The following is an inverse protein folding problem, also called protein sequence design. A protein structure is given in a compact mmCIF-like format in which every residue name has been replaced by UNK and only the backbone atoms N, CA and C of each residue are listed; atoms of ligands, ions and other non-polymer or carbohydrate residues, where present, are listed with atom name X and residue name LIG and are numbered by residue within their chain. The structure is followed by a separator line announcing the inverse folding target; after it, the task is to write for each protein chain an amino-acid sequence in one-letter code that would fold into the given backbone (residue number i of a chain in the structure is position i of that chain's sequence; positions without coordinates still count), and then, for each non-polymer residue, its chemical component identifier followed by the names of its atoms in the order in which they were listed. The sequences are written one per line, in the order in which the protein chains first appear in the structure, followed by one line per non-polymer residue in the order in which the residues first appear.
data_IF_652374634265
#
_entry.id   IF_652374634265
#
_cell.length_a   1.000
_cell.length_b   1.000
_cell.length_c   1.000
_cell.angle_alpha   90.00
_cell.angle_beta   90.00
_cell.angle_gamma   90.00
#
_symmetry.space_group_name_H-M   'P 1'
#
loop_
_entity.id
_entity.type
_entity.pdbx_description
1 polymer ?
#
# COMPACT_ATOMS: atom_id res chain seq x y z
N UNK A 1 6.27 0.09 -1.47
CA UNK A 1 6.03 -0.07 0.08
C UNK A 1 4.75 0.38 0.95
N UNK A 2 4.08 0.78 0.63
CA UNK A 2 2.65 0.99 1.23
C UNK A 2 2.11 -0.41 1.28
N UNK A 3 1.72 -0.88 0.20
CA UNK A 3 0.99 -2.05 -0.03
C UNK A 3 1.87 -3.60 0.43
N UNK A 4 2.75 -3.49 0.06
CA UNK A 4 3.49 -4.76 0.74
C UNK A 4 3.48 -4.49 1.94
N UNK A 5 3.87 -3.61 2.61
CA UNK A 5 3.70 -3.91 4.37
C UNK A 5 2.28 -4.25 4.51
N UNK A 6 1.31 -3.58 3.89
CA UNK A 6 -0.32 -3.45 4.16
C UNK A 6 -0.25 -5.73 3.68
N UNK A 7 0.17 -5.73 2.78
CA UNK A 7 0.13 -7.29 2.21
C UNK A 7 1.19 -8.35 3.59
N UNK A 8 1.64 -8.06 3.26
CA UNK A 8 3.23 -8.82 4.43
C UNK A 8 2.10 -8.98 5.71
N UNK A 9 1.96 -8.05 6.11
CA UNK A 9 1.09 -7.63 7.78
C UNK A 9 -0.09 -8.86 7.50
N UNK A 10 -0.84 -8.83 6.75
CA UNK A 10 -1.64 -9.81 6.34
C UNK A 10 -1.58 -11.07 6.39
N UNK A 11 -0.44 -11.56 5.72
CA UNK A 11 -0.43 -12.58 5.55
C UNK A 11 0.13 -13.58 6.83
N UNK A 12 0.87 -12.19 7.43
CA UNK A 12 1.44 -13.17 8.86
C UNK A 12 0.68 -13.43 9.69
N UNK A 13 -1.13 -12.58 9.35
CA UNK A 13 -1.83 -13.08 10.20
C UNK A 13 -2.82 -14.33 9.54
N UNK A 14 -2.28 -15.19 8.66
CA UNK A 14 -3.18 -16.35 8.43
C UNK A 14 -2.71 -17.65 9.23
N UNK A 15 -3.05 -18.25 10.08
CA UNK A 15 -2.66 -19.31 11.31
C UNK A 15 -1.54 -20.60 10.68
N UNK A 16 -0.99 -20.78 11.34
CA UNK A 16 0.10 -21.79 10.74
C UNK A 16 -0.26 -23.03 10.16
N UNK A 17 -1.48 -23.50 11.25
CA UNK A 17 -1.66 -24.72 11.08
C UNK A 17 -3.34 -24.96 10.66
N UNK A 18 -3.60 -23.79 9.23
CA UNK A 18 -4.48 -24.26 8.34
C UNK A 18 -4.01 -24.96 7.30
N UNK A 19 -5.22 -25.17 7.11
CA UNK A 19 -5.20 -26.61 5.43
C UNK A 19 -4.47 -25.76 4.48
N UNK A 20 -3.83 -26.26 3.37
CA UNK A 20 -3.17 -26.00 2.29
C UNK A 20 -4.56 -24.76 1.50
N UNK A 21 -5.51 -25.06 1.51
CA UNK A 21 -6.57 -24.56 0.70
C UNK A 21 -7.46 -23.36 0.97
N UNK A 22 -7.05 -23.86 2.52
CA UNK A 22 -7.71 -22.33 3.59
C UNK A 22 -6.64 -21.66 3.22
N UNK A 23 -5.58 -21.45 3.51
CA UNK A 23 -4.10 -20.57 3.38
C UNK A 23 -4.67 -19.95 2.09
N UNK A 24 -4.33 -20.68 1.05
CA UNK A 24 -3.97 -20.55 -0.61
C UNK A 24 -5.73 -19.58 -0.84
N UNK A 25 -6.86 -19.86 -0.36
CA UNK A 25 -8.14 -18.38 -0.09
C UNK A 25 -8.01 -17.43 0.54
N UNK A 26 -7.31 -17.64 1.63
CA UNK A 26 -6.97 -16.04 2.57
C UNK A 26 -6.03 -15.67 1.35
N UNK A 27 -4.89 -15.88 0.65
CA UNK A 27 -3.80 -14.98 0.12
C UNK A 27 -4.63 -14.40 -0.84
N UNK A 28 -5.46 -15.22 -2.02
CA UNK A 28 -5.99 -14.84 -2.75
C UNK A 28 -6.91 -13.55 -2.42
N UNK A 29 -7.51 -13.56 -1.28
CA UNK A 29 -8.18 -12.49 -1.05
C UNK A 29 -7.57 -11.62 -0.22
N UNK A 30 -6.80 -12.09 -0.12
CA UNK A 30 -5.53 -10.25 0.58
C UNK A 30 -5.35 -9.92 -0.43
N UNK A 31 -4.70 -10.47 -1.43
CA UNK A 31 -3.82 -9.62 -3.16
C UNK A 31 -5.46 -9.08 -3.83
N UNK A 32 -6.39 -9.60 -3.45
CA UNK A 32 -7.98 -9.15 -4.32
C UNK A 32 -8.59 -7.97 -3.21
N UNK A 33 -8.15 -7.47 -2.02
CA UNK A 33 -8.44 -6.78 -1.25
C UNK A 33 -7.46 -5.65 -1.29
N UNK A 34 -6.08 -6.07 -1.24
CA UNK A 34 -4.79 -4.57 -1.08
C UNK A 34 -4.99 -4.06 -2.84
N UNK A 35 -5.31 -5.01 -3.87
CA UNK A 35 -5.46 -4.43 -5.39
C UNK A 35 -7.06 -3.41 -5.71
N UNK A 36 -7.77 -4.19 -4.86
CA UNK A 36 -9.38 -3.30 -4.35
C UNK A 36 -9.03 -1.66 -4.24
N UNK A 37 -8.33 -1.64 -2.66
CA UNK A 37 -7.97 -0.39 -1.92
C UNK A 37 -7.04 0.11 -3.11
N UNK A 38 -5.50 -0.40 -4.00
CA UNK A 38 -5.16 0.36 -5.17
C UNK A 38 -6.14 1.29 -5.93
N UNK A 39 -7.25 0.21 -6.78
CA UNK A 39 -8.02 0.81 -7.91
C UNK A 39 -8.99 2.12 -7.05
N UNK A 40 -9.28 2.16 -5.64
CA UNK A 40 -9.81 3.20 -4.91
C UNK A 40 -8.84 4.52 -5.02
N UNK A 41 -7.49 4.25 -4.44
CA UNK A 41 -6.83 5.56 -4.32
C UNK A 41 -6.06 5.77 -5.88
N UNK A 42 -6.27 5.09 -7.08
CA UNK A 42 -6.08 5.45 -8.17
C UNK A 42 -7.28 5.96 -8.82
N UNK A 43 -8.39 6.28 -8.17
CA UNK A 43 -9.52 6.58 -8.44
C UNK A 43 -9.79 5.91 -10.18
N UNK A 44 -9.67 4.88 -10.18
CA UNK A 44 -10.21 3.62 -11.56
C UNK A 44 -11.57 3.05 -11.20
N UNK A 45 -11.78 2.67 -9.55
CA UNK A 45 -13.07 1.88 -8.92
C UNK A 45 -13.37 2.99 -7.69
N UNK A 46 -14.56 2.33 -7.48
CA UNK A 46 -14.97 2.61 -5.94
C UNK A 46 -15.49 4.15 -6.07
N UNK A 47 -15.75 4.50 -6.91
CA UNK A 47 -16.22 6.41 -7.00
C UNK A 47 -16.95 6.02 -5.22
N UNK A 48 -16.59 6.40 -4.27
CA UNK A 48 -17.27 7.09 -3.26
C UNK A 48 -17.97 8.04 -3.31
N UNK A 49 -19.33 7.84 -4.20
CA UNK A 49 -20.19 8.80 -4.85
C UNK A 49 -21.32 8.19 -4.81
N UNK A 50 -22.53 9.24 -5.01
CA UNK A 50 -23.84 9.07 -5.56
C UNK A 50 -24.42 10.59 -6.11
N UNK A 51 -25.35 10.05 -6.78
CA UNK A 51 -26.08 11.32 -7.86
C UNK A 51 -25.50 12.72 -7.49
N UNK A 52 -25.39 13.14 -6.20
CA UNK A 52 -25.05 14.36 -5.77
C UNK A 52 -23.44 14.58 -5.09
N UNK A 53 -23.05 13.81 -4.87
CA UNK A 53 -21.62 13.89 -4.01
C UNK A 53 -20.37 12.75 -3.99
N UNK A 54 -18.96 13.42 -4.19
CA UNK A 54 -18.32 12.79 -4.49
C UNK A 54 -17.11 12.54 -3.29
N UNK A 55 -16.75 11.34 -2.85
CA UNK A 55 -15.14 11.77 -2.15
C UNK A 55 -14.37 11.68 -2.68
N UNK A 56 -13.62 12.38 -2.77
CA UNK A 56 -12.10 12.56 -3.01
C UNK A 56 -10.97 11.94 -2.25
N UNK A 57 -10.15 11.09 -2.42
CA UNK A 57 -9.10 10.27 -1.53
C UNK A 57 -7.96 10.72 -2.06
N UNK A 58 -7.17 11.87 -1.18
CA UNK A 58 -5.54 11.87 -1.47
C UNK A 58 -4.70 11.09 -0.42
N UNK A 59 -3.71 10.67 -1.18
CA UNK A 59 -3.06 10.01 -0.43
C UNK A 59 -1.59 10.62 -0.57
N UNK A 60 -0.67 10.77 0.45
CA UNK A 60 0.45 12.01 0.50
C UNK A 60 1.37 10.94 1.18
N UNK A 61 2.30 10.97 0.91
CA UNK A 61 3.77 9.98 1.15
C UNK A 61 4.19 11.20 1.47
N UNK A 62 5.02 10.92 2.95
CA UNK A 62 6.06 12.39 3.19
C UNK A 62 7.32 11.66 3.77
N UNK A 63 8.39 12.17 3.07
CA UNK A 63 9.68 11.66 3.98
C UNK A 63 10.01 12.38 4.41
N UNK A 64 10.00 12.35 6.34
CA UNK A 64 10.50 12.62 7.07
C UNK A 64 11.57 12.69 8.05
N UNK A 65 12.85 13.17 8.59
CA UNK A 65 13.44 13.08 9.70
C UNK A 65 13.43 14.62 10.93
N UNK A 66 13.78 13.70 11.83
CA UNK A 66 14.04 14.63 13.13
C UNK A 66 15.05 16.08 13.51
N UNK A 67 14.67 17.08 13.32
CA UNK A 67 15.54 17.63 13.28
C UNK A 67 16.46 18.06 14.51
N UNK A 68 16.83 19.16 14.77
CA UNK A 68 18.06 19.36 16.22
C UNK A 68 17.31 19.37 17.47
N UNK A 69 15.77 19.49 17.02
CA UNK A 69 15.13 19.98 18.75
C UNK A 69 13.81 18.99 18.45
N UNK A 70 14.49 17.56 17.79
CA UNK A 70 13.53 16.23 17.61
C UNK A 70 11.90 16.53 17.59
N UNK A 71 11.95 17.32 16.33
CA UNK A 71 10.80 17.81 15.93
C UNK A 71 11.00 16.83 14.12
N UNK A 72 9.67 16.61 14.02
CA UNK A 72 9.18 16.23 12.62
C UNK A 72 9.77 17.32 11.43
N UNK A 73 10.95 17.22 10.73
CA UNK A 73 11.15 17.76 9.32
C UNK A 73 10.59 17.09 7.96
N UNK A 74 9.86 17.78 7.35
CA UNK A 74 9.20 17.17 5.82
C UNK A 74 10.46 17.70 4.92
N UNK A 75 11.18 16.14 4.69
CA UNK A 75 12.24 16.50 3.24
C UNK A 75 11.41 16.82 2.12
N UNK A 76 10.70 15.39 2.07
CA UNK A 76 9.96 15.69 1.02
C UNK A 76 8.44 15.00 1.04
N UNK A 77 7.15 15.54 -0.46
CA UNK A 77 6.44 15.38 -0.24
C UNK A 77 5.83 14.76 -1.39
N UNK A 78 4.96 13.55 -1.96
CA UNK A 78 4.88 12.73 -3.15
C UNK A 78 3.10 12.81 -2.73
N UNK A 79 1.76 13.22 -3.72
CA UNK A 79 0.81 13.01 -3.51
C UNK A 79 0.75 11.42 -4.28
N UNK A 80 0.41 10.79 -3.82
CA UNK A 80 0.20 9.26 -5.07
C UNK A 80 -0.92 9.13 -5.81
N UNK A 81 -2.50 10.03 -5.80
CA UNK A 81 -3.37 10.38 -6.54
C UNK A 81 -2.83 11.39 -7.71
N UNK A 82 -1.56 11.90 -7.61
CA UNK A 82 -1.79 12.37 -9.21
C UNK A 82 -0.04 11.58 -9.87
N UNK A 83 -0.43 10.64 -10.53
CA UNK A 83 -0.31 10.43 -11.86
C UNK A 83 -0.19 8.59 -11.96
N UNK A 84 0.19 8.39 -13.29
CA UNK A 84 0.25 6.74 -13.83
C UNK A 84 0.90 6.08 -13.25
N UNK A 85 1.49 6.19 -11.57
CA UNK A 85 2.61 6.16 -10.86
C UNK A 85 2.18 4.33 -9.73
N UNK A 86 1.01 4.28 -9.45
CA UNK A 86 0.91 3.36 -8.23
C UNK A 86 0.19 2.00 -9.01
N UNK A 87 -0.76 2.08 -10.34
CA UNK A 87 -1.06 0.83 -11.05
C UNK A 87 0.46 0.48 -11.46
N UNK A 88 1.18 1.46 -12.02
CA UNK A 88 2.31 0.88 -12.85
C UNK A 88 3.29 0.37 -11.55
N UNK A 89 3.58 1.05 -10.58
CA UNK A 89 4.64 0.67 -9.45
C UNK A 89 3.85 -0.29 -9.18
N UNK A 90 2.76 -0.87 -8.90
CA UNK A 90 2.08 -2.23 -8.86
C UNK A 90 2.31 -3.46 -9.56
N UNK A 91 2.34 -3.19 -10.93
CA UNK A 91 2.93 -4.07 -12.15
C UNK A 91 4.56 -4.59 -11.94
N UNK A 92 4.94 -3.14 -11.88
CA UNK A 92 6.83 -3.37 -11.65
C UNK A 92 7.24 -4.19 -10.53
N UNK A 93 6.19 -4.00 -9.37
CA UNK A 93 6.16 -5.10 -8.49
C UNK A 93 6.17 -6.21 -8.19
N UNK A 94 4.92 -6.36 -8.71
CA UNK A 94 4.73 -8.01 -9.21
C UNK A 94 5.08 -8.67 -10.06
N UNK A 95 6.24 -8.25 -10.81
CA UNK A 95 7.12 -8.27 -11.75
C UNK A 95 8.57 -7.98 -11.25
N UNK A 96 9.19 -8.10 -9.97
CA UNK A 96 10.41 -7.87 -9.08
C UNK A 96 11.36 -6.87 -9.95
N UNK A 97 11.07 -6.19 -10.41
CA UNK A 97 11.66 -4.81 -10.70
C UNK A 97 12.20 -3.50 -9.95
N UNK A 98 11.81 -4.11 -8.96
CA UNK A 98 12.53 -2.85 -7.35
C UNK A 98 14.09 -3.82 -6.85
N UNK A 99 14.35 -4.88 -7.16
CA UNK A 99 14.92 -5.80 -6.73
C UNK A 99 14.86 -6.66 -5.56
N UNK A 100 15.83 -7.59 -4.94
CA UNK A 100 15.51 -8.53 -3.37
C UNK A 100 15.94 -7.56 -2.45
N UNK A 101 16.27 -6.48 -2.39
CA UNK A 101 16.35 -5.71 -1.16
C UNK A 101 15.25 -4.90 -0.48
N UNK A 102 15.08 -5.40 0.64
CA UNK A 102 13.68 -5.05 1.42
C UNK A 102 13.41 -3.44 2.01
N UNK A 103 12.24 -3.42 1.47
CA UNK A 103 11.50 -2.36 1.77
C UNK A 103 12.08 -1.98 2.93
N UNK A 104 12.80 -0.23 2.78
CA UNK A 104 13.30 -0.09 4.47
C UNK A 104 12.39 -0.14 5.64
N UNK A 105 13.26 -0.71 6.52
CA UNK A 105 12.21 -1.53 7.80
C UNK A 105 11.92 -0.21 8.48
N UNK A 106 11.30 0.02 9.22
CA UNK A 106 10.94 0.85 10.07
C UNK A 106 11.81 -0.07 11.35
N UNK A 107 12.27 1.37 12.02
CA UNK A 107 13.03 0.92 12.61
C UNK A 107 12.78 0.22 14.26
N UNK A 108 12.73 0.04 14.37
CA UNK A 108 11.81 -1.06 15.30
C UNK A 108 11.99 -0.10 16.74
N UNK A 109 10.70 -0.71 17.42
CA UNK A 109 10.80 -0.20 18.94
C UNK A 109 10.77 -1.81 19.76
#
# INVERSE_FOLDING_TARGET
VLFEDVRRYAMNQIPDGCEPHVREAAERGIDAAVYGLMMVIDGVSGSLSNDRQRVELQIIARHVCLNEDDEDEVLASLDLASGDGMCTGYHRWLNGDFGADAVAFPAGR
#
